data_IF_543564901923
#
_entry.id   IF_543564901923
#
_cell.length_a   1.000
_cell.length_b   1.000
_cell.length_c   1.000
_cell.angle_alpha   90.00
_cell.angle_beta   90.00
_cell.angle_gamma   90.00
#
_symmetry.space_group_name_H-M   'P 1'
#
loop_
_entity.id
_entity.type
_entity.pdbx_description
1 polymer ?
#
# COMPACT_ATOMS: atom_id res chain seq x y z
N UNK A 1 0.57 8.82 4.93
CA UNK A 1 -0.97 8.88 5.43
C UNK A 1 -1.90 8.77 6.32
N UNK A 2 -2.89 9.36 6.45
CA UNK A 2 -3.49 9.65 7.69
C UNK A 2 -4.83 9.33 7.50
N UNK A 3 -5.29 8.55 8.26
CA UNK A 3 -6.78 9.10 9.05
C UNK A 3 -7.14 9.45 10.00
N UNK A 4 -7.75 10.87 10.00
CA UNK A 4 -8.29 11.59 10.90
C UNK A 4 -9.19 10.93 11.77
N UNK A 5 -10.57 10.35 11.56
CA UNK A 5 -11.05 9.92 12.41
C UNK A 5 -11.02 8.99 13.30
N UNK A 6 -10.09 8.01 13.22
CA UNK A 6 -9.89 6.76 13.70
C UNK A 6 -8.55 7.41 14.26
N UNK A 7 -8.01 8.37 14.39
CA UNK A 7 -6.32 8.51 14.67
C UNK A 7 -5.12 7.68 14.51
N UNK A 8 -5.56 7.47 13.28
CA UNK A 8 -4.45 6.23 12.60
C UNK A 8 -3.46 6.66 11.60
N UNK A 9 -2.12 6.94 11.44
CA UNK A 9 -1.20 7.31 10.16
C UNK A 9 -0.35 6.17 10.16
N UNK A 10 -0.19 6.16 8.62
CA UNK A 10 0.99 5.33 8.40
C UNK A 10 1.69 5.84 7.58
N UNK A 11 2.87 5.69 7.98
CA UNK A 11 4.50 6.01 7.31
C UNK A 11 5.25 5.02 6.42
N UNK A 12 5.35 5.10 5.38
CA UNK A 12 6.26 4.25 4.58
C UNK A 12 7.95 5.13 4.05
N UNK A 13 8.84 4.09 4.15
CA UNK A 13 10.01 4.89 4.06
C UNK A 13 10.55 3.41 3.14
N UNK A 14 11.44 3.54 2.55
CA UNK A 14 11.70 2.65 1.33
C UNK A 14 13.27 2.71 1.11
N UNK A 15 14.12 1.29 0.81
CA UNK A 15 15.32 1.79 0.57
C UNK A 15 15.87 0.66 -0.67
N UNK A 16 16.95 0.82 -1.28
CA UNK A 16 17.42 0.23 -2.03
C UNK A 16 17.49 -1.54 -2.18
N UNK A 17 18.00 -1.81 -0.99
CA UNK A 17 18.73 -2.97 -0.07
C UNK A 17 17.84 -3.27 1.14
N UNK A 18 17.97 -4.64 1.87
CA UNK A 18 17.62 -4.66 3.05
C UNK A 18 18.63 -3.89 4.39
N UNK A 19 19.96 -4.36 3.48
CA UNK A 19 21.18 -3.96 4.46
C UNK A 19 21.02 -2.64 4.46
N UNK A 20 20.73 -1.94 3.86
CA UNK A 20 20.65 -0.61 3.38
C UNK A 20 19.37 -0.11 4.82
N UNK A 21 18.53 -0.83 4.61
CA UNK A 21 17.23 -0.30 5.57
C UNK A 21 17.47 -0.67 6.97
N UNK A 22 18.45 -1.80 7.52
CA UNK A 22 18.95 -2.08 8.47
C UNK A 22 19.91 -1.27 9.16
N UNK A 23 20.81 -1.27 8.16
CA UNK A 23 21.89 0.01 8.56
C UNK A 23 21.17 1.23 8.87
N UNK A 24 20.26 1.35 8.43
CA UNK A 24 19.64 3.02 9.19
C UNK A 24 18.73 3.21 10.26
N UNK A 25 18.57 1.85 11.15
CA UNK A 25 17.74 1.37 12.12
C UNK A 25 17.93 2.36 13.25
N UNK A 26 19.43 2.82 13.31
CA UNK A 26 19.95 4.08 14.29
C UNK A 26 19.43 5.21 14.30
N UNK A 27 19.47 5.77 12.53
CA UNK A 27 18.72 7.01 12.28
C UNK A 27 17.37 7.21 12.79
N UNK A 28 16.81 6.04 11.81
CA UNK A 28 15.27 5.94 11.78
C UNK A 28 14.48 6.19 13.04
N UNK A 29 15.37 5.24 14.18
CA UNK A 29 14.71 5.52 15.58
C UNK A 29 14.35 6.29 16.01
N UNK A 30 15.22 7.76 16.22
CA UNK A 30 15.05 9.04 16.79
C UNK A 30 13.95 9.47 16.26
N UNK A 31 13.89 9.47 15.09
CA UNK A 31 12.53 10.16 13.97
C UNK A 31 11.69 9.21 14.65
N UNK A 32 10.88 8.15 14.88
CA UNK A 32 9.93 6.97 14.79
C UNK A 32 9.47 7.50 16.52
N UNK A 33 10.91 7.69 17.13
CA UNK A 33 10.12 8.47 19.11
C UNK A 33 9.57 9.08 18.93
N UNK A 34 10.35 10.74 18.25
CA UNK A 34 9.81 12.19 17.94
C UNK A 34 8.19 11.93 17.36
N UNK A 35 7.82 10.80 16.44
CA UNK A 35 6.57 10.85 16.14
C UNK A 35 5.60 10.18 16.95
N UNK A 36 6.17 9.62 17.39
CA UNK A 36 4.99 8.90 18.55
C UNK A 36 4.78 9.53 19.56
N UNK A 37 5.97 10.30 20.26
CA UNK A 37 5.80 11.56 21.59
C UNK A 37 4.92 12.54 20.86
N UNK A 38 4.86 12.96 19.38
CA UNK A 38 4.01 14.18 19.41
C UNK A 38 1.98 13.45 19.01
N UNK A 39 2.26 11.91 18.03
CA UNK A 39 1.18 11.67 18.45
C UNK A 39 0.48 11.02 19.18
N UNK A 40 1.40 10.86 20.23
CA UNK A 40 0.56 10.23 21.79
C UNK A 40 -0.28 8.50 21.57
N UNK A 41 0.23 7.98 20.87
CA UNK A 41 0.57 6.87 20.67
C UNK A 41 1.56 5.67 20.80
N UNK A 42 1.18 4.77 19.68
CA UNK A 42 2.26 3.48 19.96
C UNK A 42 2.51 3.19 18.23
N UNK A 43 3.76 2.57 17.84
CA UNK A 43 3.62 2.61 16.32
C UNK A 43 4.10 1.10 16.27
N UNK A 44 3.72 0.39 14.95
CA UNK A 44 3.96 -0.61 15.01
C UNK A 44 4.99 -0.76 13.63
N UNK A 45 5.81 -1.62 13.55
CA UNK A 45 6.94 -1.79 12.63
C UNK A 45 6.93 -2.87 12.17
N UNK A 46 6.86 -2.62 10.30
CA UNK A 46 6.62 -3.98 9.84
C UNK A 46 7.77 -3.68 8.48
N UNK A 47 8.52 -4.71 7.97
CA UNK A 47 8.96 -5.01 6.88
C UNK A 47 8.74 -4.73 6.14
N UNK A 48 8.55 -5.04 4.74
CA UNK A 48 7.84 -5.16 3.65
C UNK A 48 8.99 -5.54 2.39
N UNK A 49 8.68 -5.86 1.15
CA UNK A 49 9.49 -6.07 0.19
C UNK A 49 8.59 -5.36 -1.29
N UNK A 50 8.65 -4.29 -1.66
CA UNK A 50 8.16 -3.56 -3.13
C UNK A 50 7.98 -4.95 -4.02
N UNK A 51 6.63 -5.70 -4.56
CA UNK A 51 6.79 -6.53 -5.35
C UNK A 51 6.46 -6.07 -6.64
N UNK A 52 5.33 -4.08 -6.29
CA UNK A 52 5.27 -3.59 -7.49
C UNK A 52 4.92 -2.27 -7.22
N UNK A 53 5.36 -1.09 -8.57
CA UNK A 53 4.88 0.34 -8.11
C UNK A 53 4.62 0.60 -9.49
N UNK A 54 3.87 0.97 -9.91
CA UNK A 54 3.08 1.87 -10.83
C UNK A 54 2.37 3.57 -10.89
N UNK A 55 2.34 4.62 -11.73
CA UNK A 55 2.26 5.63 -11.79
C UNK A 55 2.03 5.72 -13.45
N UNK A 56 0.16 5.90 -12.79
CA UNK A 56 -0.08 6.51 -14.25
C UNK A 56 -0.02 8.18 -14.06
N UNK A 57 -0.10 8.39 -13.18
CA UNK A 57 0.50 10.35 -12.72
C UNK A 57 0.49 10.26 -11.71
N UNK A 58 1.30 12.28 -11.89
CA UNK A 58 0.98 12.57 -10.23
C UNK A 58 0.09 12.98 -9.12
N UNK A 59 0.48 12.59 -8.02
CA UNK A 59 -0.62 12.99 -7.12
C UNK A 59 -0.61 14.47 -6.83
N UNK A 60 -1.88 14.95 -6.12
CA UNK A 60 -2.05 16.62 -6.20
C UNK A 60 -2.60 16.70 -4.60
N UNK A 61 -2.14 17.64 -4.18
CA UNK A 61 -2.87 17.46 -2.63
C UNK A 61 -4.93 17.54 -2.69
N UNK A 62 -5.27 16.78 -1.79
CA UNK A 62 -6.39 16.51 -1.87
C UNK A 62 -6.44 14.92 -2.25
N UNK A 63 -5.30 14.07 -3.16
CA UNK A 63 -5.35 12.67 -2.75
C UNK A 63 -5.37 11.68 -1.76
N UNK A 64 -5.96 10.81 -1.77
CA UNK A 64 -6.13 9.95 -1.16
C UNK A 64 -5.94 8.28 -1.28
N UNK A 65 -5.92 7.67 -0.37
CA UNK A 65 -5.20 6.12 -0.56
C UNK A 65 -6.28 5.21 -0.02
N UNK A 66 -6.46 3.64 -0.78
CA UNK A 66 -7.19 2.57 -0.36
C UNK A 66 -6.54 1.66 -0.22
N UNK A 67 -5.64 1.50 0.98
CA UNK A 67 -4.92 -0.12 1.59
C UNK A 67 -5.76 -1.42 1.72
N UNK A 68 -5.44 -2.26 0.87
CA UNK A 68 -6.00 -3.28 1.26
C UNK A 68 -5.01 -3.98 1.31
N UNK A 69 -5.24 -4.71 3.10
CA UNK A 69 -4.39 -5.95 3.79
C UNK A 69 -5.21 -7.22 3.24
N UNK A 70 -3.99 -8.07 2.42
CA UNK A 70 -4.55 -9.56 2.42
C UNK A 70 -3.67 -10.61 2.76
N UNK A 71 -3.77 -11.97 2.86
CA UNK A 71 -3.05 -12.68 2.99
C UNK A 71 -2.72 -13.81 2.12
N UNK A 72 -1.98 -14.87 1.70
CA UNK A 72 -2.32 -16.51 1.40
C UNK A 72 -1.36 -17.08 1.95
N UNK A 73 -1.24 -18.34 1.57
CA UNK A 73 -0.31 -19.12 1.42
C UNK A 73 1.25 -18.83 1.32
N UNK A 74 2.30 -18.42 2.13
CA UNK A 74 3.79 -18.08 1.66
C UNK A 74 4.19 -18.60 0.34
N UNK A 75 3.85 -20.52 -0.09
CA UNK A 75 4.33 -20.92 -1.49
C UNK A 75 3.36 -20.16 -2.38
N UNK A 76 2.21 -19.43 -2.01
CA UNK A 76 1.65 -18.87 -3.41
C UNK A 76 1.53 -17.28 -3.37
N UNK A 77 2.85 -16.43 -2.55
CA UNK A 77 2.41 -15.21 -2.85
C UNK A 77 3.54 -14.93 -4.16
N UNK A 78 4.32 -15.71 -4.65
CA UNK A 78 4.56 -15.21 -5.99
C UNK A 78 3.73 -15.18 -7.05
N UNK A 79 3.00 -16.33 -7.52
CA UNK A 79 1.98 -16.08 -8.01
C UNK A 79 0.67 -15.45 -8.06
N UNK A 80 0.20 -14.71 -6.26
CA UNK A 80 -0.63 -13.79 -6.39
C UNK A 80 0.15 -12.51 -6.28
N UNK A 81 1.26 -12.46 -6.75
CA UNK A 81 2.08 -11.19 -7.07
C UNK A 81 1.91 -11.40 -9.05
N UNK A 82 1.99 -12.40 -9.51
CA UNK A 82 2.29 -12.22 -10.89
C UNK A 82 0.63 -11.76 -11.84
N UNK A 83 -0.26 -12.75 -10.83
CA UNK A 83 -1.54 -12.36 -11.23
C UNK A 83 -2.34 -11.06 -10.95
N UNK A 84 -1.70 -10.00 -9.66
CA UNK A 84 -1.80 -8.74 -9.46
C UNK A 84 -1.71 -7.61 -10.55
N UNK A 85 -0.22 -7.89 -11.21
CA UNK A 85 0.13 -7.26 -12.31
C UNK A 85 -0.57 -7.96 -13.38
N UNK A 86 -0.64 -8.83 -13.57
CA UNK A 86 -1.21 -9.17 -14.99
C UNK A 86 -2.62 -8.91 -15.12
N UNK A 87 -3.71 -8.97 -13.91
CA UNK A 87 -5.07 -8.53 -14.28
C UNK A 87 -5.64 -7.39 -13.23
N UNK A 88 -4.80 -7.71 -11.72
CA UNK A 88 -5.36 -6.27 -10.79
C UNK A 88 -5.00 -5.17 -11.02
N UNK A 89 -3.78 -4.76 -11.43
CA UNK A 89 -3.21 -3.71 -11.41
C UNK A 89 -4.07 -2.66 -12.51
N UNK A 90 -3.64 -3.66 -14.58
CA UNK A 90 -4.48 -3.11 -15.34
C UNK A 90 -6.15 -2.53 -15.19
N UNK A 91 -6.88 -3.63 -14.22
CA UNK A 91 -8.09 -2.99 -14.03
C UNK A 91 -8.29 -2.35 -13.05
N UNK A 92 -7.28 -1.63 -12.47
CA UNK A 92 -7.61 -1.01 -11.00
C UNK A 92 -7.08 0.86 -11.58
N UNK A 93 -6.59 0.93 -13.30
CA UNK A 93 -5.79 1.73 -14.18
C UNK A 93 -7.16 2.09 -14.53
N UNK A 94 -8.27 1.84 -14.70
CA UNK A 94 -9.23 2.14 -14.93
C UNK A 94 -10.44 2.39 -14.28
N UNK A 95 -9.83 2.41 -13.18
CA UNK A 95 -10.73 3.15 -11.96
C UNK A 95 -10.73 4.75 -12.11
N UNK A 96 -11.97 5.31 -12.03
CA UNK A 96 -11.97 6.84 -12.09
C UNK A 96 -10.71 7.88 -10.78
N UNK A 97 -10.36 8.34 -11.55
CA UNK A 97 -9.61 9.03 -10.64
C UNK A 97 -7.98 8.29 -10.36
N UNK A 98 -7.72 7.29 -10.72
CA UNK A 98 -6.73 6.46 -10.25
C UNK A 98 -5.25 7.30 -11.10
N UNK A 99 -4.49 7.27 -9.41
CA UNK A 99 -3.23 8.02 -10.27
C UNK A 99 -1.94 6.76 -10.09
N UNK A 100 -2.01 5.83 -8.94
CA UNK A 100 -0.93 4.86 -9.03
C UNK A 100 -1.06 3.50 -8.01
N UNK A 101 0.01 2.67 -8.05
CA UNK A 101 -0.53 1.58 -7.15
C UNK A 101 0.65 0.91 -6.62
N UNK A 102 0.81 0.33 -5.26
CA UNK A 102 2.10 -0.01 -5.07
C UNK A 102 1.42 -1.30 -4.03
N UNK A 103 2.52 -2.40 -4.30
CA UNK A 103 1.89 -3.78 -3.54
C UNK A 103 3.65 -3.67 -2.84
N UNK A 104 3.08 -4.62 -1.95
CA UNK A 104 4.31 -4.42 -0.83
C UNK A 104 4.05 -5.86 0.04
N UNK A 105 4.77 -6.92 -0.04
CA UNK A 105 4.58 -8.12 0.23
C UNK A 105 5.59 -8.36 2.05
N UNK A 106 4.98 -9.52 2.20
CA UNK A 106 5.95 -10.63 3.39
C UNK A 106 5.86 -11.71 3.27
N UNK A 107 6.79 -11.73 2.18
CA UNK A 107 7.02 -13.53 1.75
C UNK A 107 7.09 -14.84 2.71
N UNK A 108 7.69 -14.17 3.98
CA UNK A 108 7.53 -15.36 4.88
C UNK A 108 5.90 -15.46 5.91
N UNK A 109 5.47 -14.88 5.62
CA UNK A 109 3.97 -14.42 6.44
C UNK A 109 2.81 -14.75 5.40
N UNK A 110 3.24 -14.61 3.97
CA UNK A 110 1.75 -14.53 2.92
C UNK A 110 0.96 -13.31 3.16
N UNK A 111 1.56 -12.83 3.95
CA UNK A 111 1.09 -10.87 3.59
C UNK A 111 1.03 -10.47 2.50
N UNK A 112 0.58 -9.69 2.56
CA UNK A 112 0.40 -8.32 1.43
C UNK A 112 -0.31 -7.20 1.16
N UNK A 113 -0.21 -5.96 1.07
CA UNK A 113 -0.81 -5.01 1.07
C UNK A 113 -0.52 -4.09 -0.17
N UNK A 114 -2.13 -3.90 -1.44
CA UNK A 114 -1.94 -2.98 -2.03
C UNK A 114 -2.75 -1.68 -1.79
N UNK A 115 -1.89 -0.71 -2.08
CA UNK A 115 -2.46 0.76 -1.47
C UNK A 115 -2.30 1.36 -3.35
N UNK A 116 -4.00 1.81 -3.56
CA UNK A 116 -4.04 2.67 -4.57
C UNK A 116 -4.73 3.81 -3.71
N UNK A 117 -3.54 5.19 -4.61
CA UNK A 117 -3.87 5.94 -4.65
C UNK A 117 -4.63 6.94 -6.04
N UNK A 118 -5.58 7.68 -5.70
CA UNK A 118 -6.93 8.26 -6.00
C UNK A 118 -6.29 9.85 -5.74
N UNK A 119 -6.84 10.90 -7.01
CA UNK A 119 -7.22 11.77 -7.20
C UNK A 119 -7.73 12.44 -5.89
N UNK A 120 -9.11 12.42 -5.80
CA UNK A 120 -9.43 12.99 -4.31
C UNK A 120 -10.65 11.51 -3.88
N UNK A 121 -10.89 12.60 -2.46
CA UNK A 121 -11.36 11.30 -1.86
C UNK A 121 -13.35 11.12 -2.46
N UNK A 122 -13.81 11.95 -3.53
CA UNK A 122 -14.86 11.58 -4.63
C UNK A 122 -14.66 10.43 -5.32
N UNK A 123 -13.56 10.29 -5.89
CA UNK A 123 -12.83 9.00 -7.08
C UNK A 123 -12.78 8.14 -6.36
N UNK A 124 -12.40 7.84 -4.82
CA UNK A 124 -12.06 6.89 -4.84
C UNK A 124 -13.49 6.20 -4.27
N UNK A 125 -14.38 7.04 -3.46
CA UNK A 125 -15.69 6.85 -2.83
C UNK A 125 -16.11 6.31 -4.41
N UNK A 126 -16.11 6.75 -5.29
CA UNK A 126 -17.05 5.84 -6.72
C UNK A 126 -16.72 5.03 -7.14
N UNK A 127 -15.33 4.70 -6.75
CA UNK A 127 -13.99 3.66 -7.19
C UNK A 127 -14.54 2.26 -6.15
N UNK A 128 -15.60 2.58 -5.24
CA UNK A 128 -15.59 1.51 -4.16
C UNK A 128 -15.97 -0.25 -4.90
N UNK A 129 -17.12 0.20 -5.15
CA UNK A 129 -18.04 -1.67 -5.28
C UNK A 129 -16.85 -2.16 -6.65
N UNK A 130 -16.28 -0.85 -7.24
CA UNK A 130 -15.47 -1.80 -8.42
C UNK A 130 -14.36 -2.62 -7.67
N UNK A 131 -13.24 -1.41 -6.90
CA UNK A 131 -11.98 -2.26 -6.13
C UNK A 131 -13.02 -3.17 -5.28
N UNK A 132 -14.07 -3.43 -4.87
CA UNK A 132 -14.18 -4.42 -4.55
C UNK A 132 -14.49 -5.69 -5.21
N UNK A 133 -15.16 -5.69 -6.12
CA UNK A 133 -15.31 -6.39 -7.27
C UNK A 133 -13.99 -7.45 -7.88
N UNK A 134 -12.71 -6.23 -7.90
CA UNK A 134 -11.57 -6.79 -7.91
C UNK A 134 -10.68 -7.72 -6.98
N UNK A 135 -10.91 -7.24 -5.88
CA UNK A 135 -10.93 -7.61 -4.85
C UNK A 135 -11.38 -9.59 -4.67
N UNK A 136 -12.37 -9.64 -5.08
CA UNK A 136 -13.63 -10.50 -4.83
C UNK A 136 -12.56 -11.65 -5.79
N UNK A 137 -12.30 -10.99 -6.90
CA UNK A 137 -11.84 -11.93 -8.49
C UNK A 137 -10.19 -12.18 -8.32
N UNK A 138 -9.89 -11.16 -7.42
CA UNK A 138 -7.99 -11.53 -6.89
C UNK A 138 -8.57 -12.84 -5.91
N UNK A 139 -9.44 -12.58 -5.50
CA UNK A 139 -9.00 -13.63 -4.35
C UNK A 139 -9.69 -15.06 -4.77
N UNK A 140 -10.40 -15.22 -5.75
CA UNK A 140 -11.03 -16.51 -6.55
C UNK A 140 -9.53 -17.09 -7.65
N UNK A 141 -8.75 -16.02 -8.22
CA UNK A 141 -8.00 -16.93 -8.74
C UNK A 141 -6.72 -17.12 -8.15
N UNK A 142 -6.21 -15.99 -6.87
CA UNK A 142 -5.27 -16.83 -6.32
C UNK A 142 -5.09 -17.33 -4.82
N UNK A 143 -6.82 -17.48 -4.31
CA UNK A 143 -6.38 -17.76 -3.30
C UNK A 143 -6.62 -17.08 -1.78
N UNK A 144 -6.36 -15.59 -1.88
CA UNK A 144 -5.78 -14.60 -1.29
C UNK A 144 -7.53 -14.21 -0.33
N UNK A 145 -7.12 -14.06 0.98
CA UNK A 145 -8.10 -13.76 2.13
C UNK A 145 -7.67 -12.21 2.34
N UNK A 146 -8.98 -11.37 2.32
CA UNK A 146 -8.55 -9.84 2.61
C UNK A 146 -8.94 -9.97 4.05
N UNK A 147 -7.76 -9.06 4.69
CA UNK A 147 -7.50 -8.81 6.22
C UNK A 147 -8.11 -7.61 6.42
N UNK A 148 -8.60 -6.34 5.53
CA UNK A 148 -8.69 -5.26 5.98
C UNK A 148 -8.71 -4.62 4.58
N UNK A 149 -9.38 -3.55 4.72
CA UNK A 149 -9.26 -2.25 3.86
C UNK A 149 -9.70 -0.81 4.50
N UNK A 150 -8.67 0.05 4.38
CA UNK A 150 -8.52 1.36 5.01
C UNK A 150 -8.32 2.50 4.59
N UNK A 151 -9.16 3.43 4.29
CA UNK A 151 -8.87 4.81 3.32
C UNK A 151 -8.19 5.84 4.29
N UNK A 152 -7.19 6.63 3.32
CA UNK A 152 -6.96 7.69 4.33
C UNK A 152 -6.57 8.50 3.24
N UNK A 153 -6.23 9.84 3.66
CA UNK A 153 -5.50 10.73 2.89
C UNK A 153 -4.06 10.63 3.26
N UNK A 154 -3.75 11.25 1.44
CA UNK A 154 -2.37 11.33 1.22
C UNK A 154 -1.20 12.75 1.67
N UNK A 155 -0.99 12.49 2.50
CA UNK A 155 -0.52 14.08 3.59
C UNK A 155 0.74 14.41 2.67
N UNK A 156 1.48 13.12 2.84
CA UNK A 156 3.28 13.17 1.99
C UNK A 156 3.42 12.10 0.71
N UNK A 157 3.49 12.17 -0.73
CA UNK A 157 3.92 12.16 -1.57
C UNK A 157 4.71 12.03 -2.40
N UNK A 158 6.15 11.39 -1.39
CA UNK A 158 7.56 11.34 -1.79
C UNK A 158 7.90 10.30 -1.73
N UNK A 159 7.80 9.33 -2.55
CA UNK A 159 8.16 8.02 -2.86
C UNK A 159 8.93 7.68 -4.02
N UNK A 160 10.03 7.78 -3.93
CA UNK A 160 11.72 7.87 -5.05
C UNK A 160 11.47 6.61 -5.18
N UNK A 161 11.19 5.68 -4.99
CA UNK A 161 11.32 3.95 -5.89
C UNK A 161 10.95 4.34 -6.88
N UNK A 162 11.75 3.72 -8.28
CA UNK A 162 11.59 3.87 -9.44
C UNK A 162 10.40 2.83 -9.70
N UNK A 163 9.77 3.38 -10.72
CA UNK A 163 8.44 2.16 -11.00
C UNK A 163 9.02 1.01 -11.69
N UNK A 164 8.39 -0.04 -11.24
CA UNK A 164 8.75 -1.44 -11.49
C UNK A 164 7.82 -2.60 -12.06
N UNK A 165 8.40 -2.87 -13.56
CA UNK A 165 7.29 -3.15 -14.08
C UNK A 165 7.06 -4.66 -14.05
#
# INVERSE_FOLDING_TARGET
MVDRTNGRCIATSSWETEEAMHASAERVGPIRERAIALFGGSAHVEEWEIAGLHRAHRTHEGACVRATWVKTDPSRIDAAVEVYKAGTLPAMEELDGFCSASLMINRRSGRAVSCTTYDDAEAMRRSREQSAALRVDAARQTGVEALDVREFELALAHLRVPEMA
#
